data_IF_115133109051
#
_entry.id   IF_115133109051
#
_cell.length_a   1.000
_cell.length_b   1.000
_cell.length_c   1.000
_cell.angle_alpha   90.00
_cell.angle_beta   90.00
_cell.angle_gamma   90.00
#
_symmetry.space_group_name_H-M   'P 1'
#
loop_
_entity.id
_entity.type
_entity.pdbx_description
1 polymer ?
#
# COMPACT_ATOMS: atom_id res chain seq x y z
N UNK A 1 -5.62 9.03 2.39
CA UNK A 1 -6.78 8.35 2.46
C UNK A 1 -6.55 6.64 2.22
N UNK A 2 -6.97 6.23 2.92
CA UNK A 2 -7.14 4.58 2.23
C UNK A 2 -7.46 4.86 0.74
N UNK A 3 -6.81 3.58 0.14
CA UNK A 3 -7.20 3.90 -0.99
C UNK A 3 -8.37 3.13 -1.92
N UNK A 4 -9.67 3.43 -2.30
CA UNK A 4 -10.76 2.78 -2.67
C UNK A 4 -10.13 1.17 -3.30
N UNK A 5 -11.27 0.92 -2.92
CA UNK A 5 -11.16 -0.87 -3.32
C UNK A 5 -12.06 -1.33 -4.39
N UNK A 6 -11.05 -1.67 -5.28
CA UNK A 6 -12.08 -2.20 -7.08
C UNK A 6 -13.10 -3.28 -7.14
N UNK A 7 -14.24 -3.31 -7.60
CA UNK A 7 -15.22 -4.15 -7.25
C UNK A 7 -15.33 -3.96 -9.15
N UNK A 8 -14.96 -4.85 -9.34
CA UNK A 8 -14.44 -5.65 -11.17
C UNK A 8 -15.44 -6.69 -11.38
N UNK A 9 -16.51 -7.18 -12.43
CA UNK A 9 -16.67 -8.45 -12.49
C UNK A 9 -16.89 -8.79 -14.06
N UNK A 10 -16.73 -9.54 -14.76
CA UNK A 10 -17.16 -9.89 -16.16
C UNK A 10 -17.72 -11.29 -16.06
N UNK A 11 -19.22 -11.32 -16.98
CA UNK A 11 -19.87 -12.41 -17.70
C UNK A 11 -20.28 -12.39 -18.71
N UNK A 12 -20.62 -13.63 -19.15
CA UNK A 12 -21.26 -14.14 -20.75
C UNK A 12 -22.46 -14.09 -20.45
N UNK A 13 -22.86 -13.84 -21.49
CA UNK A 13 -24.49 -14.46 -22.25
C UNK A 13 -24.95 -14.82 -23.17
N UNK A 14 -24.38 -16.56 -23.57
CA UNK A 14 -24.74 -17.16 -24.56
C UNK A 14 -26.00 -16.94 -25.56
N UNK A 15 -25.69 -17.26 -26.65
CA UNK A 15 -27.10 -17.06 -27.91
C UNK A 15 -26.83 -18.28 -28.54
N UNK A 16 -28.40 -18.78 -29.09
CA UNK A 16 -28.15 -19.58 -30.25
C UNK A 16 -27.75 -18.96 -31.48
N UNK A 17 -28.10 -19.98 -32.72
CA UNK A 17 -27.19 -19.64 -34.27
C UNK A 17 -28.32 -18.85 -34.40
N UNK A 18 -27.88 -17.73 -34.87
CA UNK A 18 -28.88 -16.99 -35.51
C UNK A 18 -30.09 -16.13 -34.78
N UNK A 19 -29.88 -16.77 -33.51
CA UNK A 19 -30.86 -15.58 -32.21
C UNK A 19 -30.41 -14.67 -31.66
N UNK A 20 -30.93 -14.16 -31.15
CA UNK A 20 -30.95 -12.51 -30.16
C UNK A 20 -31.86 -12.34 -28.86
N UNK A 21 -32.47 -13.61 -28.94
CA UNK A 21 -33.24 -13.95 -27.59
C UNK A 21 -32.39 -14.49 -26.72
N UNK A 22 -32.28 -14.02 -25.32
CA UNK A 22 -31.64 -14.40 -24.37
C UNK A 22 -32.63 -16.01 -23.20
N UNK A 23 -32.23 -16.95 -23.37
CA UNK A 23 -32.91 -17.99 -22.71
C UNK A 23 -33.16 -17.98 -21.80
N UNK A 24 -33.86 -18.57 -21.12
CA UNK A 24 -34.55 -19.36 -19.35
C UNK A 24 -33.24 -19.75 -18.95
N UNK A 25 -32.59 -20.59 -19.55
CA UNK A 25 -31.50 -21.59 -19.50
C UNK A 25 -30.04 -21.20 -19.14
N UNK A 26 -29.70 -19.75 -19.98
CA UNK A 26 -28.79 -18.90 -20.21
C UNK A 26 -29.04 -18.23 -19.27
N UNK A 27 -30.45 -17.43 -18.35
CA UNK A 27 -30.61 -16.98 -17.18
C UNK A 27 -29.82 -17.61 -15.58
N UNK A 28 -29.86 -18.62 -15.45
CA UNK A 28 -29.81 -19.45 -14.75
C UNK A 28 -28.15 -20.69 -15.10
N UNK A 29 -27.95 -19.96 -15.57
CA UNK A 29 -26.44 -20.17 -16.33
C UNK A 29 -25.54 -20.59 -15.20
N UNK A 30 -24.37 -21.07 -14.68
CA UNK A 30 -23.43 -20.80 -13.68
C UNK A 30 -22.85 -19.35 -13.66
N UNK A 31 -22.35 -18.77 -14.86
CA UNK A 31 -21.78 -17.43 -15.02
C UNK A 31 -22.97 -16.52 -14.49
N UNK A 32 -24.36 -16.59 -15.15
CA UNK A 32 -25.35 -15.44 -14.64
C UNK A 32 -25.94 -15.62 -13.33
N UNK A 33 -25.24 -16.99 -12.70
CA UNK A 33 -25.89 -16.92 -11.69
C UNK A 33 -24.68 -16.38 -10.06
N UNK A 34 -23.52 -16.67 -10.75
CA UNK A 34 -22.45 -15.99 -10.06
C UNK A 34 -22.75 -14.33 -10.43
N UNK A 35 -23.04 -13.66 -11.02
CA UNK A 35 -22.84 -12.21 -11.16
C UNK A 35 -24.48 -12.06 -10.51
N UNK A 36 -25.42 -12.72 -10.59
CA UNK A 36 -26.13 -11.81 -9.77
C UNK A 36 -25.78 -12.44 -8.32
N UNK A 37 -25.08 -12.98 -7.77
CA UNK A 37 -24.69 -13.43 -6.44
C UNK A 37 -23.62 -12.30 -5.70
N UNK A 38 -23.00 -12.53 -6.86
CA UNK A 38 -21.78 -10.67 -6.86
C UNK A 38 -22.50 -9.67 -6.80
N UNK A 39 -23.52 -9.23 -7.19
CA UNK A 39 -24.37 -7.73 -7.29
C UNK A 39 -25.50 -8.09 -6.32
N UNK A 40 -25.64 -9.09 -5.31
CA UNK A 40 -26.40 -9.12 -4.40
C UNK A 40 -25.52 -8.82 -3.06
N UNK A 41 -24.38 -9.21 -3.40
CA UNK A 41 -23.64 -9.25 -2.09
C UNK A 41 -22.68 -7.99 -2.20
N UNK A 42 -23.00 -6.93 -3.07
CA UNK A 42 -21.90 -5.77 -2.98
C UNK A 42 -22.67 -4.94 -1.82
N UNK A 43 -21.48 -4.24 -0.97
CA UNK A 43 -21.70 -3.50 0.12
C UNK A 43 -22.48 -2.33 -0.51
N UNK A 44 -23.55 -1.68 0.18
CA UNK A 44 -24.41 -0.39 0.11
C UNK A 44 -23.98 0.71 -0.29
N UNK A 45 -22.39 0.64 -0.15
CA UNK A 45 -21.63 2.22 -0.05
C UNK A 45 -20.66 2.27 -1.19
N UNK A 46 -20.81 0.62 -2.16
CA UNK A 46 -20.06 0.47 -3.42
C UNK A 46 -21.04 1.47 -4.33
N UNK A 47 -20.16 1.71 -5.83
CA UNK A 47 -20.17 2.98 -6.59
C UNK A 47 -19.73 2.09 -8.10
N UNK A 48 -20.70 1.47 -9.04
CA UNK A 48 -20.51 0.70 -9.64
C UNK A 48 -20.27 2.23 -11.31
N UNK A 49 -18.98 2.71 -11.85
CA UNK A 49 -18.67 3.25 -12.61
C UNK A 49 -19.10 3.41 -14.12
N UNK A 50 -19.35 1.97 -14.23
CA UNK A 50 -20.02 1.19 -16.08
C UNK A 50 -20.22 -0.18 -15.92
N UNK A 51 -21.44 -0.33 -16.38
CA UNK A 51 -21.79 -1.32 -16.86
C UNK A 51 -21.53 -1.46 -18.46
N UNK A 52 -20.38 -2.51 -18.99
CA UNK A 52 -20.73 -2.67 -20.44
C UNK A 52 -21.17 -3.43 -21.29
N UNK A 53 -21.46 -3.81 -22.42
CA UNK A 53 -22.01 -5.15 -23.06
C UNK A 53 -21.21 -4.79 -24.16
N UNK A 54 -20.61 -6.18 -24.77
CA UNK A 54 -20.09 -5.92 -26.18
C UNK A 54 -20.67 -7.27 -26.34
N UNK A 55 -21.48 -6.91 -27.70
CA UNK A 55 -22.16 -8.35 -27.81
C UNK A 55 -21.67 -9.00 -29.49
N UNK A 56 -21.82 -10.35 -29.60
CA UNK A 56 -20.86 -10.47 -30.83
C UNK A 56 -21.52 -11.86 -31.71
N UNK A 57 -21.69 -11.76 -32.99
CA UNK A 57 -22.19 -12.76 -33.72
C UNK A 57 -20.28 -13.84 -33.69
N UNK A 58 -21.05 -14.82 -34.11
CA UNK A 58 -20.36 -15.69 -35.00
C UNK A 58 -19.95 -15.99 -35.98
N UNK A 59 -18.63 -15.97 -36.39
CA UNK A 59 -18.33 -15.77 -37.73
C UNK A 59 -18.49 -16.52 -38.94
N UNK A 60 -19.96 -17.06 -38.77
CA UNK A 60 -20.72 -18.23 -39.58
C UNK A 60 -21.91 -17.36 -40.20
N UNK A 61 -21.56 -16.12 -40.16
CA UNK A 61 -22.98 -15.69 -40.62
C UNK A 61 -22.85 -14.50 -41.48
N UNK A 62 -23.70 -14.01 -42.60
CA UNK A 62 -23.20 -12.88 -43.47
C UNK A 62 -22.43 -11.65 -42.85
N UNK A 63 -21.74 -10.62 -42.79
CA UNK A 63 -21.30 -9.63 -41.94
C UNK A 63 -22.62 -8.63 -42.10
N UNK A 64 -23.08 -8.27 -42.99
CA UNK A 64 -24.07 -7.55 -42.64
C UNK A 64 -25.07 -7.69 -41.39
N UNK A 65 -25.76 -8.98 -41.16
CA UNK A 65 -26.63 -9.75 -40.79
C UNK A 65 -26.50 -10.13 -39.38
N UNK A 66 -24.82 -9.93 -39.52
CA UNK A 66 -24.03 -10.34 -37.87
C UNK A 66 -23.98 -8.79 -37.19
N UNK A 67 -23.94 -7.86 -38.15
CA UNK A 67 -23.72 -6.39 -37.32
C UNK A 67 -25.69 -6.40 -36.73
N UNK A 68 -26.33 -6.60 -37.13
CA UNK A 68 -27.63 -6.46 -36.83
C UNK A 68 -28.09 -7.33 -35.50
N UNK A 69 -27.16 -8.63 -35.63
CA UNK A 69 -27.95 -9.53 -34.74
C UNK A 69 -27.16 -9.04 -33.63
N UNK A 70 -25.54 -8.91 -33.41
CA UNK A 70 -24.77 -8.37 -32.70
C UNK A 70 -26.07 -7.23 -31.85
N UNK A 71 -26.28 -6.34 -32.44
CA UNK A 71 -26.99 -4.93 -32.01
C UNK A 71 -28.26 -5.51 -31.27
N UNK A 72 -29.25 -6.69 -31.49
CA UNK A 72 -29.78 -7.10 -31.24
C UNK A 72 -29.82 -7.65 -29.83
N UNK A 73 -28.54 -8.74 -29.62
CA UNK A 73 -28.21 -9.02 -28.67
C UNK A 73 -27.43 -8.50 -27.64
N UNK A 74 -27.10 -7.17 -28.06
CA UNK A 74 -26.73 -6.32 -26.77
C UNK A 74 -27.86 -5.92 -25.86
N UNK A 75 -28.95 -5.34 -27.28
CA UNK A 75 -30.33 -4.37 -26.49
C UNK A 75 -31.29 -5.88 -25.35
N UNK A 76 -30.66 -7.18 -26.50
CA UNK A 76 -32.06 -8.22 -25.15
C UNK A 76 -30.86 -8.27 -23.70
N UNK A 77 -29.49 -8.53 -23.67
CA UNK A 77 -28.76 -8.69 -22.89
C UNK A 77 -29.02 -7.51 -21.64
N UNK A 78 -28.94 -6.16 -22.50
CA UNK A 78 -29.04 -5.34 -21.43
C UNK A 78 -30.44 -5.28 -20.83
N UNK A 79 -31.44 -5.50 -21.66
CA UNK A 79 -32.94 -5.81 -20.84
C UNK A 79 -32.67 -6.75 -19.64
N UNK A 80 -32.22 -8.07 -20.13
CA UNK A 80 -31.78 -9.01 -18.92
C UNK A 80 -31.05 -8.77 -18.00
N UNK A 81 -30.09 -8.32 -17.81
CA UNK A 81 -29.15 -7.31 -16.98
C UNK A 81 -30.28 -6.41 -16.38
N UNK A 82 -30.96 -5.58 -16.57
CA UNK A 82 -31.60 -4.58 -15.91
C UNK A 82 -32.51 -5.53 -15.19
N UNK A 83 -33.00 -6.51 -15.54
CA UNK A 83 -33.88 -7.51 -14.39
C UNK A 83 -33.44 -8.22 -13.44
N UNK A 84 -31.95 -8.14 -13.26
CA UNK A 84 -31.04 -8.90 -12.71
C UNK A 84 -30.76 -8.15 -11.94
N UNK A 85 -30.57 -6.56 -12.23
CA UNK A 85 -29.75 -5.69 -10.91
C UNK A 85 -31.19 -4.99 -10.33
N UNK A 86 -32.50 -4.96 -10.93
CA UNK A 86 -33.56 -4.97 -10.14
C UNK A 86 -33.93 -5.95 -8.66
N UNK A 87 -33.85 -7.27 -9.21
CA UNK A 87 -33.55 -8.20 -8.14
C UNK A 87 -32.94 -8.48 -7.30
N UNK A 88 -31.56 -8.46 -7.56
CA UNK A 88 -30.41 -9.10 -6.82
C UNK A 88 -29.82 -7.85 -6.35
N UNK A 89 -29.55 -6.65 -7.00
CA UNK A 89 -28.85 -5.54 -6.36
C UNK A 89 -29.14 -4.78 -5.14
N UNK A 90 -28.61 -4.40 -4.36
CA UNK A 90 -28.76 -3.55 -3.39
C UNK A 90 -30.01 -2.41 -3.96
N UNK A 91 -30.86 -1.62 -3.23
CA UNK A 91 -31.97 -0.92 -3.34
C UNK A 91 -30.98 0.49 -3.72
N UNK A 92 -29.87 0.75 -2.44
CA UNK A 92 -29.09 1.63 -2.50
C UNK A 92 -28.21 1.89 -3.84
N UNK A 93 -28.08 1.07 -4.60
CA UNK A 93 -27.21 1.14 -5.71
C UNK A 93 -28.28 1.68 -6.79
N UNK A 94 -27.79 3.20 -7.60
CA UNK A 94 -28.86 3.26 -8.70
C UNK A 94 -28.58 2.57 -10.12
N UNK A 95 -27.56 2.87 -10.19
CA UNK A 95 -26.80 1.61 -11.36
C UNK A 95 -27.16 0.69 -12.33
N UNK A 96 -27.30 0.45 -13.38
CA UNK A 96 -27.69 -0.83 -13.50
C UNK A 96 -29.28 -1.38 -13.93
N UNK A 97 -30.05 -0.22 -13.39
CA UNK A 97 -31.57 -0.47 -13.08
C UNK A 97 -31.95 -0.10 -14.61
N UNK A 98 -31.37 0.71 -15.46
CA UNK A 98 -32.04 1.87 -16.92
C UNK A 98 -30.91 1.65 -17.67
N UNK A 99 -31.62 1.53 -19.07
CA UNK A 99 -30.87 1.36 -20.27
C UNK A 99 -29.79 2.61 -20.19
N UNK A 100 -29.56 3.65 -19.76
CA UNK A 100 -28.92 4.74 -19.89
C UNK A 100 -27.59 4.44 -19.06
N UNK A 101 -27.79 3.60 -17.96
CA UNK A 101 -26.65 3.13 -16.92
C UNK A 101 -25.59 2.14 -18.16
N UNK A 102 -25.79 1.57 -19.23
CA UNK A 102 -25.16 0.98 -20.20
C UNK A 102 -24.79 1.54 -21.38
N UNK A 103 -23.23 1.04 -21.35
CA UNK A 103 -22.61 1.33 -22.31
C UNK A 103 -22.46 -0.28 -23.75
N UNK A 104 -23.04 0.40 -24.73
CA UNK A 104 -23.43 -1.28 -25.23
C UNK A 104 -22.00 -0.61 -26.13
N UNK A 105 -21.32 -1.77 -27.02
CA UNK A 105 -20.30 -1.31 -28.11
C UNK A 105 -20.55 -2.93 -29.24
N UNK A 106 -20.90 -2.62 -30.44
CA UNK A 106 -21.09 -2.95 -31.47
C UNK A 106 -19.36 -4.07 -31.72
N UNK A 107 -19.76 -4.97 -31.85
CA UNK A 107 -18.63 -5.47 -31.91
C UNK A 107 -19.05 -6.82 -33.33
N UNK A 108 -17.85 -6.51 -34.56
CA UNK A 108 -18.21 -7.08 -35.31
C UNK A 108 -17.76 -8.86 -34.68
N UNK A 109 -17.60 -9.89 -36.07
CA UNK A 109 -17.31 -10.57 -35.39
C UNK A 109 -16.02 -11.05 -34.95
N UNK A 110 -16.36 -11.75 -33.73
CA UNK A 110 -14.93 -12.28 -33.12
C UNK A 110 -13.86 -13.10 -33.87
N UNK A 111 -12.89 -13.15 -34.83
CA UNK A 111 -12.03 -13.12 -35.66
C UNK A 111 -11.25 -13.61 -34.46
N UNK A 112 -10.34 -13.02 -34.01
CA UNK A 112 -9.56 -13.13 -32.84
C UNK A 112 -9.70 -14.07 -31.64
N UNK A 113 -10.81 -13.83 -31.34
CA UNK A 113 -11.61 -14.80 -30.18
C UNK A 113 -11.60 -16.28 -30.70
N UNK A 114 -12.48 -16.45 -32.42
CA UNK A 114 -12.08 -17.52 -32.95
C UNK A 114 -10.66 -18.40 -32.73
N UNK A 115 -9.63 -17.27 -33.10
CA UNK A 115 -8.36 -18.06 -33.77
C UNK A 115 -7.56 -18.40 -31.88
N UNK A 116 -7.91 -17.81 -31.02
CA UNK A 116 -7.58 -18.02 -29.72
C UNK A 116 -8.59 -19.30 -29.09
N UNK A 117 -9.47 -19.44 -29.11
CA UNK A 117 -10.28 -20.95 -29.15
C UNK A 117 -9.93 -21.99 -30.17
N UNK A 118 -9.49 -21.59 -31.33
CA UNK A 118 -9.03 -22.87 -31.99
C UNK A 118 -7.36 -22.60 -31.42
N UNK A 119 -6.69 -21.89 -31.20
CA UNK A 119 -5.01 -22.39 -30.88
C UNK A 119 -5.18 -23.28 -29.49
N UNK A 120 -6.33 -23.04 -28.55
CA UNK A 120 -6.79 -24.02 -27.42
C UNK A 120 -7.34 -25.58 -27.41
N UNK A 121 -8.52 -25.50 -29.18
CA UNK A 121 -8.95 -27.14 -29.18
C UNK A 121 -8.02 -27.76 -29.83
N UNK A 122 -8.31 -29.27 -29.63
CA UNK A 122 -8.31 -30.45 -30.20
C UNK A 122 -8.93 -30.72 -31.72
N UNK A 123 -9.38 -29.69 -32.55
CA UNK A 123 -10.14 -29.98 -33.40
C UNK A 123 -8.68 -30.57 -34.73
N UNK A 124 -9.37 -31.14 -35.62
CA UNK A 124 -8.35 -32.46 -36.15
C UNK A 124 -7.29 -31.40 -37.20
N UNK A 125 -8.46 -30.60 -37.65
CA UNK A 125 -7.59 -29.72 -39.06
C UNK A 125 -7.32 -27.94 -37.99
N UNK A 126 -6.85 -28.15 -36.89
CA UNK A 126 -6.63 -27.00 -36.17
C UNK A 126 -5.71 -25.81 -36.97
N UNK A 127 -4.31 -26.61 -37.32
CA UNK A 127 -3.30 -25.71 -37.41
C UNK A 127 -3.71 -25.42 -39.22
N UNK A 128 -4.48 -26.10 -39.72
CA UNK A 128 -5.13 -25.33 -41.25
C UNK A 128 -6.08 -24.30 -41.14
N UNK A 129 -7.42 -24.35 -40.17
CA UNK A 129 -7.82 -23.36 -39.87
C UNK A 129 -7.24 -21.71 -39.71
N UNK A 130 -5.68 -22.24 -38.61
CA UNK A 130 -5.25 -20.98 -38.01
C UNK A 130 -4.47 -20.34 -39.35
N UNK A 131 -4.17 -20.92 -40.13
CA UNK A 131 -3.79 -20.70 -41.41
C UNK A 131 -4.37 -19.52 -42.42
N UNK A 132 -5.47 -20.50 -42.35
CA UNK A 132 -6.67 -19.91 -43.14
C UNK A 132 -6.89 -18.07 -42.59
N UNK A 133 -6.93 -18.29 -41.23
CA UNK A 133 -7.29 -16.90 -40.40
C UNK A 133 -6.22 -15.82 -40.18
N UNK A 134 -4.77 -16.21 -40.73
CA UNK A 134 -3.67 -15.56 -41.15
C UNK A 134 -3.59 -15.17 -42.95
N UNK A 135 -3.75 -16.01 -43.33
CA UNK A 135 -3.57 -15.81 -44.81
C UNK A 135 -4.67 -14.86 -45.57
N UNK A 136 -5.80 -15.11 -45.07
CA UNK A 136 -6.57 -14.05 -45.94
C UNK A 136 -7.46 -13.02 -45.08
N UNK A 137 -7.50 -11.88 -45.34
CA UNK A 137 -7.95 -10.69 -44.49
C UNK A 137 -9.18 -10.47 -44.71
N UNK A 138 -9.99 -10.74 -45.86
CA UNK A 138 -11.35 -11.06 -46.19
C UNK A 138 -12.38 -11.71 -45.04
N UNK A 139 -12.73 -11.25 -44.28
CA UNK A 139 -13.82 -11.84 -43.83
C UNK A 139 -14.75 -13.18 -44.06
N UNK A 140 -15.39 -12.64 -45.72
CA UNK A 140 -16.35 -13.21 -46.19
C UNK A 140 -15.15 -14.72 -46.91
N UNK A 141 -13.93 -14.40 -47.36
CA UNK A 141 -13.39 -15.50 -48.01
C UNK A 141 -13.28 -16.44 -46.70
N UNK A 142 -12.32 -16.29 -45.65
CA UNK A 142 -12.29 -16.80 -44.33
C UNK A 142 -13.67 -17.71 -44.16
N UNK A 143 -14.52 -17.32 -43.63
CA UNK A 143 -15.75 -17.82 -43.82
C UNK A 143 -15.79 -18.95 -44.46
N UNK A 144 -15.71 -18.91 -45.91
CA UNK A 144 -16.00 -19.68 -47.19
C UNK A 144 -14.63 -20.70 -46.69
N UNK A 145 -13.65 -20.59 -46.85
CA UNK A 145 -12.48 -21.41 -46.64
C UNK A 145 -12.75 -22.16 -45.62
N UNK A 146 -13.18 -22.15 -44.17
CA UNK A 146 -13.51 -22.35 -43.61
C UNK A 146 -14.56 -23.64 -43.34
N UNK A 147 -16.04 -23.07 -44.28
CA UNK A 147 -16.88 -24.12 -44.53
C UNK A 147 -16.81 -25.21 -45.23
N UNK A 148 -15.61 -25.00 -46.29
CA UNK A 148 -15.53 -26.23 -47.05
C UNK A 148 -14.83 -26.97 -46.18
N UNK A 149 -14.36 -27.07 -44.88
CA UNK A 149 -13.65 -28.24 -44.44
C UNK A 149 -15.00 -29.39 -43.45
N UNK A 150 -15.88 -29.58 -44.61
CA UNK A 150 -17.09 -30.69 -44.28
C UNK A 150 -16.67 -31.04 -43.19
N UNK A 151 -15.86 -32.20 -42.39
CA UNK A 151 -16.70 -32.65 -41.02
C UNK A 151 -15.75 -31.76 -39.92
N UNK A 152 -14.80 -30.83 -40.17
CA UNK A 152 -14.33 -30.06 -38.88
C UNK A 152 -15.18 -29.12 -39.06
N UNK A 153 -15.75 -28.39 -40.21
CA UNK A 153 -16.71 -27.53 -39.63
C UNK A 153 -17.91 -27.76 -39.12
N UNK A 154 -18.35 -29.09 -39.16
CA UNK A 154 -19.36 -29.42 -37.82
C UNK A 154 -18.88 -29.89 -36.37
N UNK A 155 -18.17 -29.95 -36.90
CA UNK A 155 -17.40 -30.02 -35.02
C UNK A 155 -17.05 -28.85 -34.73
N UNK A 156 -16.19 -27.81 -35.12
CA UNK A 156 -16.18 -26.11 -35.24
C UNK A 156 -18.11 -25.90 -34.82
N UNK A 157 -19.15 -26.55 -35.25
CA UNK A 157 -20.88 -25.76 -35.12
C UNK A 157 -20.81 -26.31 -33.26
N UNK A 158 -20.50 -27.53 -33.63
CA UNK A 158 -20.91 -27.50 -32.17
C UNK A 158 -20.07 -27.46 -30.75
N UNK A 159 -18.51 -27.25 -30.82
CA UNK A 159 -17.83 -27.04 -29.99
C UNK A 159 -17.04 -25.81 -29.42
N UNK A 160 -17.17 -25.16 -30.65
CA UNK A 160 -16.43 -23.99 -30.96
C UNK A 160 -16.75 -22.59 -31.06
N UNK A 161 -18.33 -22.89 -32.19
CA UNK A 161 -18.76 -21.91 -32.76
C UNK A 161 -19.86 -20.91 -31.10
N UNK A 162 -20.51 -22.24 -30.45
CA UNK A 162 -21.42 -21.53 -29.35
C UNK A 162 -20.94 -20.33 -28.74
N UNK A 163 -19.23 -20.69 -28.50
CA UNK A 163 -18.66 -20.18 -27.03
C UNK A 163 -18.28 -18.31 -28.30
N UNK A 164 -19.02 -18.33 -29.14
CA UNK A 164 -18.11 -17.06 -30.12
C UNK A 164 -19.69 -16.53 -30.04
N UNK A 165 -21.40 -17.22 -29.73
CA UNK A 165 -22.17 -16.40 -29.81
C UNK A 165 -22.43 -15.96 -28.42
N UNK A 166 -22.39 -14.88 -28.06
CA UNK A 166 -21.77 -13.88 -26.71
C UNK A 166 -22.47 -12.96 -26.74
N UNK A 167 -22.80 -12.09 -25.73
CA UNK A 167 -22.59 -10.86 -25.22
C UNK A 167 -21.32 -11.18 -23.89
N UNK A 168 -20.35 -10.37 -23.73
CA UNK A 168 -19.71 -9.51 -22.93
C UNK A 168 -20.12 -8.99 -22.28
N UNK A 169 -20.49 -9.02 -20.37
CA UNK A 169 -20.44 -8.38 -20.24
C UNK A 169 -19.73 -7.48 -19.09
N UNK A 170 -19.55 -6.55 -19.10
CA UNK A 170 -18.08 -6.03 -17.88
C UNK A 170 -19.14 -5.20 -17.38
N UNK A 171 -18.68 -5.28 -15.42
CA UNK A 171 -19.38 -4.25 -14.77
C UNK A 171 -17.62 -3.62 -13.77
N UNK A 172 -17.51 -2.21 -13.92
CA UNK A 172 -16.08 -1.96 -12.85
C UNK A 172 -17.02 -0.63 -11.94
N UNK A 173 -16.31 -1.13 -11.17
CA UNK A 173 -16.99 -0.05 -9.72
C UNK A 173 -15.91 -0.13 -8.24
N UNK A 174 -16.31 0.55 -7.79
CA UNK A 174 -15.58 0.62 -6.66
C UNK A 174 -16.17 0.97 -5.42
N UNK A 175 -15.56 0.22 -4.02
CA UNK A 175 -16.12 0.46 -2.81
C UNK A 175 -15.09 1.88 -2.17
N UNK A 176 -15.57 3.03 -2.21
CA UNK A 176 -14.81 4.15 -1.41
C UNK A 176 -14.67 4.00 -0.11
N UNK A 177 -12.95 4.07 0.00
CA UNK A 177 -12.69 4.20 0.96
C UNK A 177 -13.17 4.84 2.23
N UNK A 178 -13.43 4.43 3.54
CA UNK A 178 -14.18 5.27 4.27
C UNK A 178 -13.55 6.64 4.95
N UNK A 179 -13.96 7.67 4.59
CA UNK A 179 -13.10 9.03 5.57
C UNK A 179 -12.49 8.71 6.90
N UNK A 180 -11.71 9.84 7.37
CA UNK A 180 -11.16 9.24 8.61
C UNK A 180 -12.11 10.10 10.28
N UNK A 181 -13.58 10.72 9.68
CA UNK A 181 -14.43 10.53 10.09
C UNK A 181 -15.20 9.54 10.64
N UNK A 182 -15.87 9.09 9.50
CA UNK A 182 -16.24 7.30 9.55
C UNK A 182 -15.37 6.44 10.57
N UNK A 183 -14.12 6.47 10.12
CA UNK A 183 -13.69 5.87 10.79
C UNK A 183 -12.84 5.94 12.28
N UNK A 184 -13.14 7.21 12.70
CA UNK A 184 -12.98 7.54 13.75
C UNK A 184 -14.50 6.82 14.62
N UNK A 185 -15.74 7.42 13.86
CA UNK A 185 -16.84 6.69 14.48
C UNK A 185 -17.31 5.17 14.94
N UNK A 186 -16.83 4.66 13.38
CA UNK A 186 -17.22 3.41 13.62
C UNK A 186 -16.31 2.41 14.80
N UNK A 187 -14.67 3.11 15.14
CA UNK A 187 -14.24 2.54 16.11
C UNK A 187 -14.85 3.08 17.88
N UNK A 188 -15.74 3.88 17.59
CA UNK A 188 -16.92 3.73 18.87
C UNK A 188 -18.01 3.19 18.83
N UNK A 189 -18.29 2.36 17.11
CA UNK A 189 -20.05 2.28 17.35
C UNK A 189 -19.62 0.64 16.93
N UNK A 190 -18.97 0.47 16.32
CA UNK A 190 -18.95 -0.56 15.63
C UNK A 190 -17.73 -0.96 14.53
N UNK A 191 -16.69 -1.21 16.28
CA UNK A 191 -15.18 -1.71 15.60
C UNK A 191 -15.27 -2.80 15.26
N UNK A 192 -16.13 -4.05 14.91
CA UNK A 192 -15.92 -4.83 13.91
C UNK A 192 -16.24 -5.01 12.57
N UNK A 193 -16.93 -3.48 12.27
CA UNK A 193 -17.04 -3.27 10.66
C UNK A 193 -15.15 -2.87 9.95
N UNK A 194 -14.43 -2.19 11.11
CA UNK A 194 -13.14 -1.91 10.12
C UNK A 194 -12.35 -2.75 9.92
N UNK A 195 -11.72 -2.78 8.68
CA UNK A 195 -10.16 -3.67 8.36
C UNK A 195 -8.80 -3.05 9.30
N UNK A 196 -8.19 -4.14 8.86
CA UNK A 196 -6.77 -3.86 9.47
C UNK A 196 -6.08 -2.44 9.32
N UNK A 197 -6.32 -1.83 8.06
CA UNK A 197 -5.62 -0.90 7.91
C UNK A 197 -6.18 0.13 8.20
N UNK A 198 -8.09 0.41 8.33
CA UNK A 198 -8.70 0.98 9.04
C UNK A 198 -8.26 1.30 10.58
N UNK A 199 -8.07 0.57 11.29
CA UNK A 199 -7.91 -0.27 12.39
C UNK A 199 -6.76 0.73 12.81
N UNK A 200 -5.16 0.55 11.51
CA UNK A 200 -4.39 0.79 11.94
C UNK A 200 -4.52 2.65 11.69
N UNK A 201 -5.08 2.86 10.75
CA UNK A 201 -5.23 4.30 10.63
C UNK A 201 -6.09 5.19 11.77
N UNK A 202 -7.49 4.65 12.31
CA UNK A 202 -7.85 5.59 13.47
C UNK A 202 -6.98 5.23 14.85
N UNK A 203 -6.40 4.31 14.90
CA UNK A 203 -4.94 4.16 16.05
C UNK A 203 -4.18 5.49 15.78
N UNK A 204 -3.73 5.69 14.54
CA UNK A 204 -2.71 6.58 14.59
C UNK A 204 -3.17 7.83 14.51
N UNK A 205 -4.40 7.94 14.64
CA UNK A 205 -5.11 9.70 14.93
C UNK A 205 -5.77 9.46 16.07
N UNK A 206 -5.47 8.82 16.58
CA UNK A 206 -5.74 8.39 18.28
C UNK A 206 -4.80 9.03 18.98
N UNK A 207 -4.57 10.52 19.53
CA UNK A 207 -3.79 11.71 20.51
C UNK A 207 -3.66 11.09 21.99
N UNK A 208 -4.46 10.46 22.82
CA UNK A 208 -4.40 9.92 24.09
C UNK A 208 -3.83 8.34 23.55
N UNK A 209 -2.35 8.22 24.56
CA UNK A 209 -1.62 7.42 24.30
C UNK A 209 -2.23 5.96 25.11
N UNK A 210 -2.88 6.23 26.28
CA UNK A 210 -4.17 5.21 26.50
C UNK A 210 -4.94 4.65 25.90
N UNK A 211 -5.60 5.23 25.30
CA UNK A 211 -6.76 5.17 24.23
C UNK A 211 -5.61 4.51 22.56
N UNK A 212 -5.14 4.69 22.07
CA UNK A 212 -3.88 4.09 21.23
C UNK A 212 -3.80 3.36 21.60
N UNK A 213 -2.98 2.69 22.94
CA UNK A 213 -2.52 1.44 23.26
C UNK A 213 -4.08 0.02 23.54
N UNK A 214 -5.12 0.65 23.76
CA UNK A 214 -5.79 -0.47 23.93
C UNK A 214 -6.87 -0.37 22.15
N UNK A 215 -6.82 0.36 21.58
CA UNK A 215 -6.92 0.65 19.92
C UNK A 215 -6.33 -0.62 19.45
N UNK A 216 -4.53 -0.45 19.48
CA UNK A 216 -3.71 -1.58 18.82
C UNK A 216 -3.98 -3.20 19.57
N UNK A 217 -4.08 -3.05 20.91
CA UNK A 217 -4.25 -4.55 21.69
C UNK A 217 -5.76 -5.02 21.18
N UNK A 218 -6.93 -4.15 20.87
CA UNK A 218 -8.24 -4.98 20.16
C UNK A 218 -7.91 -5.20 19.10
N UNK A 219 -7.13 -4.58 18.02
CA UNK A 219 -7.18 -4.61 16.50
C UNK A 219 -5.69 -6.23 16.20
N UNK A 220 -4.70 -5.87 17.61
CA UNK A 220 -3.78 -7.41 17.47
C UNK A 220 -4.70 -8.50 18.04
N UNK A 221 -6.23 -8.65 18.68
CA UNK A 221 -6.88 -9.49 18.97
C UNK A 221 -7.48 -10.02 17.37
N UNK A 222 -7.76 -9.17 17.07
CA UNK A 222 -8.89 -9.21 15.32
C UNK A 222 -8.45 -9.73 14.23
N UNK A 223 -6.65 -9.10 14.54
CA UNK A 223 -6.34 -9.38 13.12
C UNK A 223 -4.66 -9.95 13.45
N UNK A 224 -4.77 -11.00 14.51
CA UNK A 224 -3.53 -11.79 14.82
C UNK A 224 -2.44 -12.23 14.13
N UNK A 225 -3.42 -12.30 12.93
CA UNK A 225 -1.79 -12.74 11.95
C UNK A 225 -1.16 -11.43 11.44
N UNK A 226 -1.41 -10.24 11.62
CA UNK A 226 -0.97 -8.90 10.75
C UNK A 226 -0.02 -8.66 12.04
N UNK A 227 1.21 -8.66 11.79
CA UNK A 227 2.56 -7.95 12.74
C UNK A 227 2.36 -6.67 12.93
N UNK A 228 1.76 -5.99 11.69
CA UNK A 228 1.90 -4.54 12.20
C UNK A 228 1.15 -3.90 13.49
N UNK A 229 0.38 -4.67 13.86
CA UNK A 229 -0.54 -4.61 15.51
C UNK A 229 0.29 -4.60 16.87
N UNK A 230 1.01 -5.82 16.47
CA UNK A 230 1.42 -6.21 17.67
C UNK A 230 2.81 -5.12 17.43
N UNK A 231 3.14 -5.33 16.42
CA UNK A 231 4.30 -3.78 16.34
C UNK A 231 3.89 -2.81 16.59
N UNK A 232 3.13 -1.66 16.30
CA UNK A 232 2.53 -0.88 16.51
C UNK A 232 2.29 -0.73 17.84
N UNK A 233 1.65 -1.58 18.99
CA UNK A 233 1.65 -1.58 20.46
C UNK A 233 2.83 -1.80 20.92
N UNK A 234 3.33 -2.79 20.91
CA UNK A 234 5.06 -2.51 21.31
C UNK A 234 5.69 -0.87 21.06
N UNK A 235 5.38 -0.32 20.29
CA UNK A 235 6.31 1.52 19.92
C UNK A 235 5.45 2.00 21.05
N UNK A 236 3.78 2.17 20.95
CA UNK A 236 2.97 2.53 22.41
C UNK A 236 3.51 2.52 23.57
N UNK A 237 3.59 1.01 24.04
CA UNK A 237 4.70 0.69 25.14
C UNK A 237 5.71 1.35 25.36
N UNK A 238 6.60 1.61 24.48
CA UNK A 238 8.15 2.23 24.24
C UNK A 238 7.63 3.80 24.69
N UNK A 239 6.81 4.30 24.45
CA UNK A 239 6.51 5.89 24.14
C UNK A 239 5.75 6.02 25.84
N UNK A 240 5.18 4.50 26.46
CA UNK A 240 4.71 4.87 27.62
C UNK A 240 5.45 4.15 29.02
N UNK A 241 6.75 4.11 28.46
CA UNK A 241 7.98 3.97 29.30
C UNK A 241 7.90 2.47 29.52
N UNK A 242 7.11 1.34 28.94
CA UNK A 242 6.93 -0.21 29.43
C UNK A 242 7.61 -1.07 28.68
N UNK A 243 8.97 -0.86 29.33
CA UNK A 243 10.27 -1.92 28.43
C UNK A 243 9.81 -3.23 28.07
N UNK A 244 9.35 -3.61 29.09
CA UNK A 244 9.39 -5.35 28.85
C UNK A 244 7.72 -5.66 28.27
N UNK A 245 6.92 -4.82 28.45
CA UNK A 245 5.85 -5.30 27.22
C UNK A 245 6.09 -4.53 26.03
N UNK A 246 6.65 -3.43 25.48
CA UNK A 246 6.96 -2.89 24.34
C UNK A 246 8.26 -4.11 23.82
N UNK A 247 9.47 -4.76 24.20
CA UNK A 247 10.06 -5.66 24.19
C UNK A 247 8.88 -7.41 23.93
N UNK A 248 7.90 -8.05 24.70
CA UNK A 248 7.14 -8.93 24.31
C UNK A 248 6.15 -8.78 23.05
N UNK A 249 5.58 -7.38 22.85
CA UNK A 249 4.67 -6.84 21.79
C UNK A 249 6.04 -7.09 20.28
N UNK A 250 7.00 -6.56 20.35
CA UNK A 250 7.85 -6.45 18.93
C UNK A 250 8.29 -8.08 18.94
N UNK A 251 8.08 -8.97 20.28
CA UNK A 251 8.52 -10.50 19.38
C UNK A 251 7.55 -11.23 19.33
N UNK A 252 5.89 -10.91 19.22
CA UNK A 252 4.78 -11.55 19.04
C UNK A 252 4.88 -10.74 17.55
N UNK A 253 4.82 -9.73 17.10
CA UNK A 253 5.36 -9.27 15.46
C UNK A 253 6.06 -10.40 14.69
N UNK A 254 7.31 -10.23 15.53
CA UNK A 254 8.49 -11.03 14.83
C UNK A 254 7.85 -12.77 14.82
N UNK A 255 7.33 -12.89 15.34
CA UNK A 255 6.21 -14.18 14.93
C UNK A 255 5.64 -14.62 13.87
N UNK A 256 4.90 -13.44 13.50
CA UNK A 256 4.29 -13.03 12.45
C UNK A 256 5.20 -12.83 11.14
N UNK A 257 6.39 -11.96 11.08
CA UNK A 257 7.04 -11.79 10.27
C UNK A 257 8.56 -11.58 11.05
N UNK A 258 9.60 -12.68 10.93
CA UNK A 258 10.86 -13.02 11.59
C UNK A 258 11.48 -12.00 10.92
N UNK A 259 11.61 -11.84 9.67
CA UNK A 259 12.62 -11.00 8.84
C UNK A 259 12.19 -9.03 9.13
N UNK A 260 11.49 -8.71 8.93
CA UNK A 260 10.37 -7.82 8.89
C UNK A 260 11.38 -6.65 9.74
N UNK A 261 11.81 -5.51 8.67
CA UNK A 261 13.16 -5.20 9.28
C UNK A 261 12.51 -3.47 10.39
N UNK A 262 11.61 -3.36 10.37
CA UNK A 262 10.81 -2.45 11.14
C UNK A 262 10.54 -3.23 12.38
N UNK A 263 10.60 -4.49 12.54
CA UNK A 263 10.52 -5.35 13.93
C UNK A 263 11.60 -5.48 14.29
N UNK A 264 12.62 -5.70 13.74
CA UNK A 264 13.79 -6.11 13.67
C UNK A 264 14.81 -4.90 14.45
N UNK A 265 14.36 -3.83 13.81
CA UNK A 265 15.25 -2.32 14.54
C UNK A 265 14.60 -2.17 15.97
N UNK A 266 13.18 -2.02 15.88
CA UNK A 266 12.07 -1.93 17.46
C UNK A 266 12.70 -2.80 18.62
N UNK A 267 13.40 -4.20 17.78
CA UNK A 267 13.66 -5.09 18.66
C UNK A 267 15.56 -4.95 19.62
N UNK A 268 16.27 -4.26 18.50
CA UNK A 268 17.52 -3.74 18.82
C UNK A 268 17.55 -2.48 19.34
N UNK A 269 16.34 -1.42 19.30
CA UNK A 269 16.25 -0.51 20.31
C UNK A 269 15.88 -1.18 21.46
N UNK A 270 15.18 -2.03 21.82
CA UNK A 270 14.62 -3.03 23.51
C UNK A 270 15.69 -3.40 23.68
N UNK A 271 16.94 -3.98 23.08
CA UNK A 271 18.02 -4.49 23.48
C UNK A 271 18.92 -3.53 23.77
N UNK A 272 19.68 -2.48 23.35
CA UNK A 272 20.58 -1.36 23.50
C UNK A 272 19.92 -1.15 24.70
N UNK A 273 18.67 -0.55 25.08
CA UNK A 273 17.87 0.11 26.17
C UNK A 273 18.54 -0.34 27.22
N UNK A 274 18.50 -2.04 26.97
CA UNK A 274 18.95 -2.98 27.76
C UNK A 274 20.41 -3.15 28.25
N UNK A 275 21.49 -2.56 27.55
CA UNK A 275 22.81 -2.64 27.29
C UNK A 275 23.33 -4.14 27.05
N UNK A 276 22.22 -4.60 25.73
CA UNK A 276 22.41 -6.17 25.37
C UNK A 276 22.69 -5.77 23.59
N UNK A 277 24.14 -5.13 23.68
CA UNK A 277 24.65 -4.05 22.68
C UNK A 277 24.96 -5.35 21.08
N UNK A 278 25.31 -6.42 21.79
CA UNK A 278 25.73 -7.25 21.20
C UNK A 278 24.50 -7.61 20.17
N UNK A 279 23.50 -8.23 20.53
CA UNK A 279 22.05 -8.58 20.34
C UNK A 279 21.25 -7.37 19.12
N UNK A 280 21.82 -6.30 20.04
CA UNK A 280 20.93 -5.10 19.29
C UNK A 280 21.72 -4.68 18.13
N UNK A 281 23.12 -4.80 18.07
CA UNK A 281 23.39 -4.80 16.50
C UNK A 281 23.50 -5.91 15.50
N UNK A 282 23.68 -7.33 16.15
CA UNK A 282 22.80 -7.73 14.83
C UNK A 282 21.56 -8.18 14.42
N UNK A 283 21.02 -7.19 15.66
CA UNK A 283 18.91 -7.03 14.73
C UNK A 283 19.24 -5.93 14.04
N UNK A 284 20.02 -4.52 14.37
CA UNK A 284 20.18 -3.97 13.28
C UNK A 284 21.01 -4.39 12.03
N UNK A 285 21.96 -4.78 12.29
CA UNK A 285 22.40 -5.42 10.97
C UNK A 285 21.56 -6.10 9.99
N UNK A 286 20.28 -7.25 10.57
CA UNK A 286 19.56 -7.74 10.15
C UNK A 286 18.51 -6.74 9.39
N UNK A 287 17.95 -5.65 10.12
CA UNK A 287 17.30 -5.01 9.87
C UNK A 287 17.53 -3.93 8.67
N UNK A 288 18.73 -3.58 8.68
CA UNK A 288 19.32 -2.70 7.74
C UNK A 288 18.83 -1.49 7.10
N UNK A 289 17.64 -1.05 7.65
CA UNK A 289 16.84 0.40 7.38
C UNK A 289 17.79 1.50 7.90
N UNK A 290 17.46 2.30 6.96
CA UNK A 290 18.46 3.81 7.67
C UNK A 290 18.41 3.98 9.36
N UNK A 291 17.50 3.99 10.08
CA UNK A 291 17.12 4.09 11.23
C UNK A 291 18.28 3.13 11.67
N UNK A 292 18.24 2.08 11.84
CA UNK A 292 19.22 0.71 11.65
C UNK A 292 20.68 1.05 12.03
N UNK A 293 21.14 1.89 10.73
CA UNK A 293 22.07 2.03 10.69
C UNK A 293 22.88 3.29 11.22
N UNK A 294 21.60 4.38 11.40
CA UNK A 294 21.24 5.59 12.53
C UNK A 294 21.82 5.22 14.12
N UNK A 295 21.39 4.08 14.33
CA UNK A 295 21.11 3.43 16.03
C UNK A 295 22.56 2.81 16.19
N UNK A 296 23.26 1.97 15.31
CA UNK A 296 24.10 1.42 15.39
C UNK A 296 25.61 2.68 14.91
N UNK A 297 25.05 3.34 14.24
CA UNK A 297 26.02 4.94 14.76
C UNK A 297 26.40 5.62 15.94
N UNK A 298 24.95 5.53 16.67
CA UNK A 298 24.92 6.08 18.09
C UNK A 298 26.16 4.97 18.87
N UNK A 299 26.12 3.52 18.77
CA UNK A 299 26.82 2.74 19.65
C UNK A 299 28.06 3.02 18.93
N UNK A 300 28.76 3.44 17.86
CA UNK A 300 29.54 3.65 17.22
C UNK A 300 30.58 5.26 17.81
N UNK A 301 29.42 5.90 18.12
CA UNK A 301 29.78 7.19 19.11
C UNK A 301 30.25 6.51 20.35
N UNK A 302 29.39 5.69 21.14
CA UNK A 302 30.23 5.44 22.35
C UNK A 302 31.31 5.01 22.40
N UNK A 303 31.73 3.95 21.45
CA UNK A 303 32.87 3.28 21.22
C UNK A 303 34.09 3.49 20.76
N UNK A 304 34.04 4.73 20.48
CA UNK A 304 35.11 5.63 19.71
C UNK A 304 35.30 5.77 18.32
N UNK A 305 34.80 4.91 17.81
CA UNK A 305 34.31 4.55 16.18
C UNK A 305 33.61 5.71 15.48
N UNK A 306 34.24 6.94 15.35
CA UNK A 306 33.62 8.09 14.76
C UNK A 306 33.46 8.38 13.32
N UNK A 307 34.38 7.77 12.41
CA UNK A 307 34.19 7.67 11.16
C UNK A 307 33.20 6.35 10.87
N UNK A 308 32.80 5.62 11.64
CA UNK A 308 32.04 4.39 11.37
C UNK A 308 30.58 5.24 11.82
N UNK A 309 30.73 5.72 12.95
CA UNK A 309 29.33 5.97 13.28
C UNK A 309 28.87 7.33 12.26
N UNK A 310 29.82 8.35 11.45
CA UNK A 310 29.14 9.00 10.32
C UNK A 310 28.55 8.42 9.23
N UNK A 311 29.35 7.05 8.93
CA UNK A 311 28.89 6.83 7.41
C UNK A 311 27.43 6.09 8.02
N UNK A 312 26.71 5.64 9.09
CA UNK A 312 25.62 5.04 9.65
C UNK A 312 24.71 5.96 9.73
N UNK A 313 24.64 7.62 9.73
CA UNK A 313 24.05 8.45 10.01
C UNK A 313 23.41 9.41 8.75
N UNK A 314 24.02 8.61 7.94
CA UNK A 314 23.27 9.14 6.71
C UNK A 314 23.12 10.81 6.45
N UNK A 315 22.47 11.75 5.54
CA UNK A 315 22.50 12.61 4.97
C UNK A 315 21.99 13.75 6.46
N UNK A 316 20.78 13.43 6.60
CA UNK A 316 20.15 14.40 7.13
C UNK A 316 20.94 14.62 8.69
N UNK A 317 20.77 16.36 8.90
CA UNK A 317 21.55 16.81 10.54
C UNK A 317 20.47 16.27 11.52
N UNK A 318 21.99 16.21 12.31
CA UNK A 318 21.12 15.72 13.89
C UNK A 318 21.93 16.29 14.60
N UNK A 319 21.62 16.03 15.83
CA UNK A 319 23.16 16.01 16.94
C UNK A 319 23.75 15.50 17.16
N UNK A 320 23.61 13.99 16.79
CA UNK A 320 24.26 13.07 17.17
C UNK A 320 25.22 13.19 16.29
N UNK A 321 25.33 13.39 14.69
CA UNK A 321 25.86 13.37 13.72
C UNK A 321 27.05 14.91 13.83
N UNK A 322 26.62 15.70 14.46
CA UNK A 322 27.12 16.71 14.98
C UNK A 322 27.94 16.58 15.69
N UNK A 323 27.97 15.63 16.78
CA UNK A 323 28.75 15.10 18.19
C UNK A 323 29.55 14.03 17.54
N UNK A 324 29.24 13.43 16.38
CA UNK A 324 30.72 12.19 15.96
C UNK A 324 31.11 13.11 15.04
N UNK A 325 31.13 14.16 14.38
CA UNK A 325 31.79 14.83 13.47
C UNK A 325 32.65 15.66 14.35
N UNK A 326 32.52 16.40 15.51
CA UNK A 326 33.14 17.02 16.96
C UNK A 326 34.23 16.32 16.94
N UNK A 327 34.05 15.20 17.66
CA UNK A 327 34.80 14.05 18.19
C UNK A 327 35.47 13.40 17.14
N UNK A 328 35.14 13.11 15.74
CA UNK A 328 36.38 13.27 14.78
C UNK A 328 37.51 13.95 14.60
N UNK A 329 37.34 15.05 15.09
CA UNK A 329 38.10 16.79 15.46
C UNK A 329 37.38 17.86 14.08
N UNK A 330 36.38 17.05 13.42
CA UNK A 330 35.86 18.43 12.90
C UNK A 330 35.21 19.23 13.41
N UNK A 331 35.24 20.17 13.71
CA UNK A 331 34.21 21.46 14.38
C UNK A 331 33.94 21.82 13.77
N UNK A 332 34.03 22.32 12.97
CA UNK A 332 33.44 23.45 11.49
C UNK A 332 32.46 22.69 10.86
N UNK A 333 32.58 21.11 10.85
CA UNK A 333 31.46 20.85 10.20
C UNK A 333 30.65 20.26 11.30
N UNK A 334 30.94 20.04 12.51
CA UNK A 334 29.70 19.81 13.85
C UNK A 334 28.83 21.08 13.39
N UNK A 335 29.66 22.26 13.46
CA UNK A 335 28.91 23.57 13.90
C UNK A 335 28.24 23.59 12.27
N UNK A 336 28.64 23.46 11.05
CA UNK A 336 27.71 23.67 10.18
C UNK A 336 26.05 22.69 10.08
N UNK A 337 26.39 21.19 10.55
CA UNK A 337 25.47 20.91 11.11
C UNK A 337 24.19 21.35 12.13
N UNK A 338 25.04 21.80 13.27
CA UNK A 338 24.04 22.19 14.35
C UNK A 338 23.55 23.46 14.40
N UNK A 339 24.13 24.36 12.96
CA UNK A 339 23.32 25.29 12.17
C UNK A 339 22.06 25.18 11.88
N UNK A 340 22.50 23.91 10.82
CA UNK A 340 20.96 23.10 10.28
C UNK A 340 19.74 22.66 10.95
N UNK A 341 19.85 22.57 12.28
CA UNK A 341 18.43 21.86 13.29
C UNK A 341 17.77 23.47 12.99
N UNK A 342 18.16 24.25 13.40
CA UNK A 342 16.94 25.24 13.70
C UNK A 342 17.01 25.94 15.02
N UNK A 343 16.10 26.94 15.32
CA UNK A 343 16.31 27.94 16.14
C UNK A 343 14.96 27.26 17.45
N UNK A 344 14.57 26.61 17.43
CA UNK A 344 14.21 25.65 18.61
C UNK A 344 15.33 25.23 19.38
N UNK A 345 16.32 25.60 19.65
CA UNK A 345 17.35 24.61 20.03
C UNK A 345 16.91 24.56 21.31
N UNK A 346 17.24 23.48 21.63
CA UNK A 346 17.49 22.56 22.97
C UNK A 346 19.12 23.13 23.63
N UNK A 347 18.73 23.28 25.04
CA UNK A 347 20.48 23.77 25.64
C UNK A 347 21.63 22.85 25.45
N UNK A 348 21.15 21.97 25.32
CA UNK A 348 22.23 20.60 24.56
C UNK A 348 23.04 21.02 23.13
N UNK A 349 22.52 21.69 22.65
CA UNK A 349 23.08 21.78 20.94
C UNK A 349 23.91 23.29 21.34
N UNK A 350 23.09 23.60 22.15
CA UNK A 350 24.05 25.33 22.16
C UNK A 350 25.26 25.30 22.53
N UNK A 351 25.05 23.86 23.62
CA UNK A 351 26.67 23.23 24.74
C UNK A 351 27.47 22.94 23.51
N UNK A 352 26.96 21.96 22.75
CA UNK A 352 27.78 21.29 21.83
C UNK A 352 28.34 22.20 20.53
N UNK A 353 27.88 23.67 20.27
CA UNK A 353 28.45 24.32 19.10
C UNK A 353 29.21 25.41 20.74
N UNK A 354 29.42 25.64 21.88
CA UNK A 354 30.22 26.22 22.38
C UNK A 354 31.53 25.60 22.92
N UNK A 355 31.14 23.79 22.77
CA UNK A 355 32.51 23.34 22.60
C UNK A 355 32.88 23.35 21.24
N UNK A 356 32.71 23.32 20.17
CA UNK A 356 33.00 23.20 18.98
C UNK A 356 33.54 24.63 18.54
N UNK A 357 33.16 25.65 19.11
CA UNK A 357 33.89 27.46 19.16
C UNK A 357 35.34 27.12 19.63
N UNK A 358 35.20 26.63 20.67
CA UNK A 358 36.30 26.49 21.45
C UNK A 358 37.59 25.61 20.92
N UNK A 359 37.00 24.55 20.59
CA UNK A 359 37.73 23.58 19.25
C UNK A 359 38.37 24.78 18.26
N UNK A 360 37.56 25.81 17.32
CA UNK A 360 37.74 26.88 16.86
C UNK A 360 38.58 27.80 16.72
N UNK A 361 39.19 27.79 18.15
CA UNK A 361 39.33 28.88 18.79
C UNK A 361 38.81 30.16 19.33
N UNK A 362 37.72 30.32 19.05
CA UNK A 362 36.34 31.54 19.18
C UNK A 362 36.13 31.27 20.35
N UNK A 363 37.00 31.84 21.37
CA UNK A 363 36.53 31.99 22.78
C UNK A 363 35.28 32.82 23.38
N UNK A 364 35.28 34.01 22.50
CA UNK A 364 34.06 34.71 22.67
C UNK A 364 32.59 34.47 21.98
N UNK A 365 32.66 33.76 21.29
CA UNK A 365 31.26 33.24 20.83
C UNK A 365 30.99 31.73 21.34
N UNK A 366 32.07 30.87 21.98
CA UNK A 366 31.63 30.06 22.85
C UNK A 366 30.96 30.61 24.08
N UNK A 367 31.48 31.55 24.67
CA UNK A 367 31.05 32.11 25.78
C UNK A 367 29.78 32.47 26.03
N UNK A 368 28.81 32.66 24.58
CA UNK A 368 27.70 33.73 24.48
C UNK A 368 26.84 32.12 24.26
N UNK A 369 27.49 31.22 23.42
CA UNK A 369 26.62 30.18 23.27
C UNK A 369 26.41 29.17 24.41
N UNK A 370 28.01 29.11 25.61
CA UNK A 370 27.46 28.75 26.96
C UNK A 370 26.36 29.41 28.07
N UNK A 371 26.64 30.70 27.51
CA UNK A 371 25.33 31.21 28.08
C UNK A 371 23.94 31.41 27.99
N UNK A 372 24.09 31.12 26.40
CA UNK A 372 22.53 30.74 25.90
C UNK A 372 22.51 29.32 26.67
N UNK A 373 23.06 28.58 26.36
CA UNK A 373 22.57 27.00 26.97
C UNK A 373 22.45 26.91 28.08
N UNK A 374 23.35 27.62 29.35
CA UNK A 374 23.08 27.68 30.63
C UNK A 374 21.45 28.02 31.32
N UNK A 375 21.60 29.49 30.27
CA UNK A 375 19.81 30.13 30.07
C UNK A 375 18.81 29.39 30.23
N UNK A 376 19.04 28.18 29.15
CA UNK A 376 17.88 26.87 28.70
C UNK A 376 18.06 26.06 29.89
N UNK A 377 18.93 25.49 30.30
CA UNK A 377 19.10 24.55 31.34
C UNK A 377 20.42 24.96 32.18
N UNK A 378 19.80 25.63 33.62
CA UNK A 378 20.94 25.46 34.50
C UNK A 378 21.10 24.70 35.21
N UNK A 379 21.29 23.16 34.66
CA UNK A 379 22.05 21.84 34.86
C UNK A 379 23.24 21.88 34.55
N UNK A 380 23.20 22.68 33.43
CA UNK A 380 24.96 22.83 32.32
C UNK A 380 25.58 23.38 33.14
N UNK A 381 25.71 23.88 34.04
CA UNK A 381 26.57 24.62 34.57
C UNK A 381 27.89 24.39 35.31
N UNK A 382 26.92 22.69 36.13
CA UNK A 382 28.02 22.05 36.68
C UNK A 382 28.65 20.97 35.48
N UNK A 383 28.43 20.56 34.24
CA UNK A 383 29.15 20.11 33.50
C UNK A 383 29.98 21.22 33.15
N UNK A 384 30.10 22.42 32.70
CA UNK A 384 30.82 23.36 32.17
C UNK A 384 31.89 23.91 32.85
N UNK A 385 31.94 23.44 33.92
CA UNK A 385 32.57 23.63 35.65
C UNK A 385 34.00 22.76 35.13
N UNK A 386 33.57 21.93 35.19
CA UNK A 386 34.22 20.65 35.27
C UNK A 386 35.12 19.92 33.87
N UNK A 387 34.08 20.65 32.59
CA UNK A 387 34.32 20.26 31.12
C UNK A 387 35.67 21.23 30.65
N UNK A 388 36.94 19.75 30.54
CA UNK A 388 38.07 20.52 30.37
C UNK A 388 38.08 20.97 28.31
N UNK A 389 36.71 21.23 27.81
CA UNK A 389 37.07 21.99 26.60
C UNK A 389 37.02 23.60 27.07
N UNK A 390 36.62 24.02 27.84
CA UNK A 390 36.57 25.24 28.61
C UNK A 390 37.52 25.69 29.34
N UNK A 391 38.81 24.70 29.54
CA UNK A 391 39.87 25.27 30.58
C UNK A 391 40.42 26.86 29.98
N UNK A 392 40.33 27.08 29.24
CA UNK A 392 40.95 28.34 28.59
C UNK A 392 39.93 29.32 29.06
N UNK A 393 38.72 29.41 29.64
CA UNK A 393 37.89 30.10 29.87
C UNK A 393 37.78 30.80 31.30
N UNK A 394 38.62 29.55 31.81
CA UNK A 394 38.00 29.41 33.43
C UNK A 394 38.55 31.37 34.35
N UNK A 395 39.60 31.42 33.78
CA UNK A 395 39.78 32.67 34.64
C UNK A 395 38.92 34.24 33.85
N UNK A 396 38.51 33.67 32.93
CA UNK A 396 37.43 34.92 32.60
C UNK A 396 36.51 35.12 33.03
N UNK A 397 35.94 36.64 33.24
CA UNK A 397 35.15 36.71 34.45
C UNK A 397 33.93 36.84 33.91
N UNK A 398 33.96 36.59 32.76
CA UNK A 398 32.21 35.99 31.77
C UNK A 398 31.83 34.74 32.15
N UNK A 399 32.92 33.96 31.78
CA UNK A 399 32.66 32.26 32.12
C UNK A 399 32.55 31.97 33.58
N UNK A 400 33.11 32.70 34.76
CA UNK A 400 32.75 32.77 36.16
C UNK A 400 31.60 33.20 36.47
N UNK A 401 30.65 34.26 36.02
CA UNK A 401 29.61 34.39 36.03
C UNK A 401 28.66 33.45 35.55
N UNK A 402 28.84 32.27 34.94
CA UNK A 402 27.91 31.35 33.94
C UNK A 402 27.86 30.06 34.99
N UNK A 403 29.01 30.26 35.21
CA UNK A 403 29.48 28.61 35.97
C UNK A 403 29.41 28.60 37.29
N UNK A 404 29.39 29.78 38.01
CA UNK A 404 29.39 30.17 39.66
C UNK A 404 28.48 30.28 40.18
#
# INVERSE_FOLDING_TARGET
ALPDQPLNIKTHIYFDLNQSQVKSSELNSKETKAFAAFLKNTPAQAQFESVSVSAYASPDGETDHNIELANDRAQASVSALIDIFKKQAPKSLPTGKQKSDYVTRETLEDWEGFKSLMEQSTIADRDLILRVLTMYKDPNQRRKEIMNLSQTYLELREKILPQLRRAEVTLNGKIPAKTKEQIANALKTKPDSLSADEFLLGAEMESNLQNRIALYTTSESKYASDWRMANNLGCMYLLNNQMPEAEAAFKRAALKSPSEPAVLNNLGLCAAKQNRWEEALDLYKKSGTAESNYNRGIYAIITGQYSDALQGMGEKASFNKALAQLLNGNASDALTILNALGENVQSHVDYLKAIAQMRSNNSAAALELLKAAVSKDPRLKSYAKEDVEFLKLRDDAGFKSVVQ
#
